data_IF_595028240923
#
_entry.id   IF_595028240923
#
_cell.length_a   1.000
_cell.length_b   1.000
_cell.length_c   1.000
_cell.angle_alpha   90.00
_cell.angle_beta   90.00
_cell.angle_gamma   90.00
#
_symmetry.space_group_name_H-M   'P 1'
#
loop_
_entity.id
_entity.type
_entity.pdbx_description
1 polymer ?
#
# COMPACT_ATOMS: atom_id res chain seq x y z
N UNK A 1 20.24 -13.45 21.52
CA UNK A 1 19.65 -13.13 21.04
C UNK A 1 18.77 -13.06 20.08
N UNK A 2 18.91 -13.59 20.26
CA UNK A 2 18.12 -13.35 19.81
C UNK A 2 17.76 -13.40 18.65
N UNK A 3 16.92 -13.72 18.62
CA UNK A 3 16.88 -13.52 17.60
C UNK A 3 15.47 -13.67 17.18
N UNK A 4 15.74 -12.98 16.62
CA UNK A 4 14.46 -12.63 16.25
C UNK A 4 14.18 -13.21 15.02
N UNK A 5 12.77 -13.92 15.01
CA UNK A 5 12.31 -14.56 14.30
C UNK A 5 11.27 -14.34 13.49
N UNK A 6 11.00 -14.01 12.54
CA UNK A 6 10.18 -13.38 11.65
C UNK A 6 8.95 -13.94 12.32
N UNK A 7 7.85 -12.98 12.46
CA UNK A 7 6.55 -13.71 12.33
C UNK A 7 5.74 -12.94 11.60
N UNK A 8 4.23 -13.52 11.68
CA UNK A 8 3.27 -13.03 11.07
C UNK A 8 2.71 -11.54 11.13
N UNK A 9 3.07 -10.76 12.25
CA UNK A 9 3.52 -9.52 12.64
C UNK A 9 4.17 -8.78 12.09
N UNK A 10 5.76 -9.98 11.88
CA UNK A 10 6.57 -8.90 10.87
C UNK A 10 6.75 -9.34 10.12
N UNK A 11 6.08 -9.89 9.22
CA UNK A 11 5.41 -10.09 7.49
C UNK A 11 4.68 -8.84 7.30
N UNK A 12 3.72 -8.60 8.41
CA UNK A 12 2.64 -7.59 8.07
C UNK A 12 3.34 -5.99 7.96
N UNK A 13 4.35 -5.77 9.19
CA UNK A 13 4.85 -4.97 9.11
C UNK A 13 6.13 -4.42 7.90
N UNK A 14 6.11 -5.75 7.84
CA UNK A 14 7.20 -5.51 6.36
C UNK A 14 6.64 -5.19 5.05
N UNK A 15 5.20 -5.56 4.82
CA UNK A 15 4.15 -5.19 3.79
C UNK A 15 4.17 -3.65 4.12
N UNK A 16 3.54 -3.21 5.29
CA UNK A 16 3.57 -1.88 5.46
C UNK A 16 4.36 -1.12 5.09
N UNK A 17 5.84 -1.30 5.39
CA UNK A 17 7.29 -0.42 5.12
C UNK A 17 7.50 -0.17 3.94
N UNK A 18 7.23 -1.24 2.93
CA UNK A 18 7.41 -1.48 1.83
C UNK A 18 6.53 -0.37 0.66
N UNK A 19 4.81 -0.51 1.52
CA UNK A 19 3.94 0.76 1.07
C UNK A 19 4.28 2.07 1.31
N UNK A 20 4.77 2.05 2.71
CA UNK A 20 5.48 3.53 3.16
C UNK A 20 6.57 4.11 1.84
N UNK A 21 7.58 3.14 1.75
CA UNK A 21 8.29 3.46 1.18
C UNK A 21 8.06 3.69 -0.40
N UNK A 22 7.43 3.19 -1.15
CA UNK A 22 7.19 3.42 -2.12
C UNK A 22 6.29 4.71 -2.60
N UNK A 23 5.46 4.92 -1.64
CA UNK A 23 4.47 5.64 -1.70
C UNK A 23 4.78 7.36 -2.60
N UNK A 24 5.94 8.10 -1.93
CA UNK A 24 6.21 9.04 -2.20
C UNK A 24 6.29 9.28 -3.89
N UNK A 25 6.98 7.64 -4.52
CA UNK A 25 6.77 7.58 -6.09
C UNK A 25 5.51 7.34 -6.77
N UNK A 26 4.79 7.25 -6.25
CA UNK A 26 3.03 7.39 -6.52
C UNK A 26 2.01 8.58 -6.76
N UNK A 27 1.42 9.10 -7.27
CA UNK A 27 0.17 9.88 -6.97
C UNK A 27 -0.91 9.03 -7.71
N UNK A 28 -1.90 9.88 -7.07
CA UNK A 28 -3.57 9.23 -7.72
C UNK A 28 -3.86 10.12 -8.55
N UNK A 29 -4.07 9.60 -9.55
CA UNK A 29 -4.41 9.91 -10.75
C UNK A 29 -6.14 10.17 -10.80
N UNK A 30 -6.57 8.96 -10.62
CA UNK A 30 -8.27 8.80 -10.28
C UNK A 30 -8.44 7.78 -9.49
N UNK A 31 -9.73 8.79 -8.67
CA UNK A 31 -10.28 7.61 -7.57
C UNK A 31 -11.64 7.97 -7.09
N UNK A 32 -12.53 6.15 -7.17
CA UNK A 32 -14.00 6.60 -6.83
C UNK A 32 -13.47 5.18 -5.67
N UNK A 33 -14.59 5.41 -4.75
CA UNK A 33 -14.60 3.85 -3.71
C UNK A 33 -14.71 2.96 -4.49
N UNK A 34 -13.74 2.00 -4.15
CA UNK A 34 -13.69 0.29 -4.44
C UNK A 34 -12.44 0.48 -6.05
N UNK A 35 -11.99 1.68 -6.59
CA UNK A 35 -11.26 1.96 -7.65
C UNK A 35 -10.08 2.72 -7.38
N UNK A 36 -9.01 2.92 -7.53
CA UNK A 36 -7.91 3.59 -7.43
C UNK A 36 -7.05 3.88 -8.56
N UNK A 37 -6.64 4.61 -9.62
CA UNK A 37 -6.22 4.71 -10.13
C UNK A 37 -4.67 5.93 -10.12
N UNK A 38 -3.40 5.41 -9.93
CA UNK A 38 -2.50 5.39 -9.50
C UNK A 38 -0.83 5.95 -10.76
N UNK A 39 -0.50 7.19 -10.59
CA UNK A 39 0.34 7.32 -11.77
C UNK A 39 1.80 7.12 -11.22
N UNK A 40 2.57 6.25 -11.26
CA UNK A 40 4.03 6.15 -10.64
C UNK A 40 4.95 7.29 -11.64
N UNK A 41 5.84 7.91 -10.82
CA UNK A 41 7.06 8.48 -11.34
C UNK A 41 8.33 7.77 -11.90
N UNK A 42 9.19 8.15 -12.38
CA UNK A 42 9.89 7.77 -13.46
C UNK A 42 11.19 7.13 -12.55
N UNK A 43 11.41 7.07 -10.57
CA UNK A 43 11.84 6.40 -10.02
C UNK A 43 10.88 5.03 -9.56
N UNK A 44 10.03 5.20 -9.45
CA UNK A 44 9.34 3.85 -8.94
C UNK A 44 9.86 2.50 -9.59
N UNK A 45 10.48 2.51 -10.46
CA UNK A 45 10.93 1.27 -10.93
C UNK A 45 12.21 0.65 -9.72
N UNK A 46 13.25 2.09 -9.39
CA UNK A 46 14.02 1.48 -8.77
C UNK A 46 13.68 1.33 -7.46
N UNK A 47 12.05 2.34 -6.86
CA UNK A 47 12.41 2.52 -5.68
C UNK A 47 11.60 0.78 -5.21
N UNK A 48 10.80 0.01 -6.07
CA UNK A 48 10.70 -1.41 -5.70
C UNK A 48 11.41 -2.34 -6.21
N UNK A 49 12.40 -1.78 -6.50
CA UNK A 49 13.50 -2.70 -6.26
C UNK A 49 13.56 -3.85 -5.04
N UNK A 50 13.63 -5.42 -5.28
CA UNK A 50 13.70 -6.09 -4.48
C UNK A 50 12.56 -6.44 -3.36
N UNK A 51 11.42 -5.91 -4.21
CA UNK A 51 10.04 -6.31 -3.86
C UNK A 51 9.15 -6.63 -4.75
N UNK A 52 8.33 -8.03 -4.49
CA UNK A 52 7.77 -8.43 -5.17
C UNK A 52 6.07 -7.37 -5.31
N UNK A 53 5.90 -6.22 -6.22
CA UNK A 53 5.25 -5.73 -6.13
C UNK A 53 3.51 -6.00 -5.76
N UNK A 54 3.59 -7.09 -7.06
CA UNK A 54 2.01 -8.19 -7.20
C UNK A 54 2.01 -8.60 -6.00
N UNK A 55 2.95 -9.35 -5.57
CA UNK A 55 2.40 -10.17 -4.26
C UNK A 55 2.17 -8.73 -2.93
N UNK A 56 2.79 -7.77 -3.16
CA UNK A 56 2.35 -6.73 -1.91
C UNK A 56 1.14 -6.40 -1.95
N UNK A 57 0.46 -5.73 -3.53
CA UNK A 57 -0.57 -5.14 -3.19
C UNK A 57 -2.07 -6.40 -2.92
N UNK A 58 -1.67 -7.52 -3.32
CA UNK A 58 -2.37 -8.95 -3.41
C UNK A 58 -2.68 -8.71 -1.44
N UNK A 59 -1.91 -9.01 -1.01
CA UNK A 59 -1.63 -9.28 0.58
C UNK A 59 -2.31 -7.84 1.09
N UNK A 60 -2.72 -6.73 0.80
CA UNK A 60 -3.25 -5.90 1.49
C UNK A 60 -4.88 -6.00 1.57
N UNK A 61 -5.48 -6.42 2.99
CA UNK A 61 -6.90 -6.83 3.36
C UNK A 61 -7.73 -6.15 2.61
N UNK A 62 -8.94 -6.51 1.77
CA UNK A 62 -9.56 -5.66 0.99
C UNK A 62 -9.06 -5.22 -0.18
N UNK A 63 -8.22 -5.84 -0.83
CA UNK A 63 -7.69 -5.69 -2.29
C UNK A 63 -8.11 -6.79 -2.91
N UNK A 64 -8.79 -6.45 -4.06
CA UNK A 64 -9.81 -7.60 -4.72
C UNK A 64 -9.10 -7.63 -6.01
N UNK A 65 -8.73 -7.06 -6.74
CA UNK A 65 -7.31 -6.97 -8.53
C UNK A 65 -6.89 -6.19 -8.66
N UNK A 66 -6.06 -6.18 -9.35
CA UNK A 66 -5.11 -5.26 -9.94
C UNK A 66 -4.32 -5.27 -10.89
N UNK A 67 -4.22 -4.03 -11.70
CA UNK A 67 -3.31 -4.12 -12.67
C UNK A 67 -1.89 -2.99 -12.85
N UNK A 68 -0.82 -3.46 -13.10
CA UNK A 68 0.19 -2.91 -13.15
C UNK A 68 0.24 -2.68 -14.86
N UNK A 69 0.55 -1.43 -15.43
CA UNK A 69 0.88 -1.32 -16.80
C UNK A 69 1.99 -0.15 -16.86
N UNK A 70 3.61 -1.04 -16.68
CA UNK A 70 4.65 -0.27 -16.96
C UNK A 70 5.11 0.98 -17.68
N UNK A 71 4.88 0.63 -19.46
CA UNK A 71 4.80 1.70 -19.99
C UNK A 71 3.74 2.74 -19.81
N UNK A 72 2.59 2.70 -18.96
CA UNK A 72 1.87 3.73 -19.28
C UNK A 72 2.06 4.48 -18.04
N UNK A 73 2.99 3.62 -17.02
CA UNK A 73 3.82 4.15 -15.87
C UNK A 73 1.79 4.31 -14.70
N UNK A 74 1.09 3.68 -14.92
CA UNK A 74 0.08 3.05 -14.33
C UNK A 74 -0.34 2.12 -13.37
N UNK A 75 -0.95 2.53 -12.22
CA UNK A 75 -1.07 1.30 -11.53
C UNK A 75 -2.98 1.11 -10.79
N UNK A 76 -3.24 0.17 -11.31
CA UNK A 76 -5.43 0.19 -10.84
C UNK A 76 -5.38 -0.59 -9.98
N UNK A 77 -5.87 -0.27 -8.79
CA UNK A 77 -6.15 -1.33 -8.01
C UNK A 77 -7.88 -1.31 -7.29
N UNK A 78 -8.33 -2.54 -7.69
CA UNK A 78 -9.80 -2.85 -7.01
C UNK A 78 -9.85 -3.10 -6.03
N UNK A 79 -10.78 -2.35 -4.70
CA UNK A 79 -10.58 -2.91 -3.38
C UNK A 79 -12.06 -2.99 -2.84
N UNK A 80 -12.31 -3.46 -2.01
CA UNK A 80 -13.72 -3.78 -1.05
C UNK A 80 -13.71 -2.23 -0.21
N UNK A 81 -14.67 -1.31 -0.54
CA UNK A 81 -14.15 0.15 0.30
C UNK A 81 -15.02 -0.31 2.02
N UNK A 82 -15.71 -1.32 2.01
CA UNK A 82 -15.92 -1.47 3.38
C UNK A 82 -14.73 -1.90 4.59
N UNK A 83 -13.60 -2.69 3.55
CA UNK A 83 -12.77 -3.40 3.98
C UNK A 83 -11.40 -1.75 4.17
N UNK A 84 -11.35 -1.53 2.79
CA UNK A 84 -10.47 -0.95 3.27
C UNK A 84 -10.29 0.47 2.92
N UNK A 85 -10.81 1.52 3.27
CA UNK A 85 -11.16 2.73 3.46
C UNK A 85 -10.84 3.76 2.43
N UNK A 86 -11.77 4.33 1.65
CA UNK A 86 -11.59 5.37 0.91
C UNK A 86 -10.12 6.15 1.05
N UNK A 87 -10.89 6.77 2.51
CA UNK A 87 -9.76 7.97 2.91
C UNK A 87 -8.30 7.57 3.00
N UNK A 88 -8.38 6.27 3.88
CA UNK A 88 -6.92 5.56 4.00
C UNK A 88 -6.32 5.50 2.28
N UNK A 89 -6.99 5.09 1.35
CA UNK A 89 -5.87 5.41 0.04
C UNK A 89 -5.45 6.83 0.02
N UNK A 90 -6.43 7.81 0.14
CA UNK A 90 -6.55 9.15 -0.36
C UNK A 90 -4.91 9.71 1.02
N UNK A 91 -5.03 9.66 2.01
CA UNK A 91 -4.04 9.39 3.21
C UNK A 91 -2.43 8.62 2.18
N UNK A 92 -2.41 7.85 1.86
CA UNK A 92 -1.18 7.06 1.06
C UNK A 92 -0.94 7.72 0.55
N UNK A 93 -1.76 8.35 -0.56
CA UNK A 93 -1.35 9.17 -2.14
C UNK A 93 -0.97 10.60 -1.42
N UNK A 94 -1.17 11.32 -0.40
CA UNK A 94 -0.58 12.81 0.30
C UNK A 94 0.77 12.25 1.62
N UNK A 95 1.14 11.01 1.30
CA UNK A 95 2.86 11.07 2.28
C UNK A 95 3.46 11.54 1.06
N UNK A 96 3.32 11.61 -0.02
CA UNK A 96 4.53 12.14 -0.57
C UNK A 96 4.31 14.21 -0.55
N UNK A 97 3.73 14.66 -0.65
CA UNK A 97 3.24 16.17 -0.17
C UNK A 97 3.47 16.08 1.40
N UNK A 98 3.32 15.36 2.33
CA UNK A 98 2.82 15.09 3.75
C UNK A 98 3.66 14.55 4.66
N UNK A 99 5.10 14.24 4.57
CA UNK A 99 5.65 13.16 5.05
C UNK A 99 5.12 13.03 6.73
N UNK A 100 4.45 14.03 7.23
CA UNK A 100 3.82 14.01 8.79
C UNK A 100 3.07 12.97 9.31
N UNK A 101 2.31 12.65 7.60
CA UNK A 101 1.33 11.94 7.92
C UNK A 101 1.91 9.96 8.03
N UNK A 102 3.11 9.91 7.78
CA UNK A 102 3.25 8.86 7.71
C UNK A 102 3.36 8.02 8.92
N UNK A 103 3.29 8.35 10.34
CA UNK A 103 3.08 7.45 11.50
C UNK A 103 1.07 7.16 11.82
N UNK A 104 0.86 8.32 11.23
CA UNK A 104 -0.76 7.78 11.64
C UNK A 104 -1.53 6.97 10.23
N UNK A 105 -0.77 6.98 9.44
CA UNK A 105 -1.33 6.16 7.99
C UNK A 105 -0.61 4.86 7.98
N UNK A 106 0.81 4.34 8.90
CA UNK A 106 0.79 3.52 9.19
C UNK A 106 -0.02 2.57 10.64
N UNK A 107 -0.37 3.19 11.22
CA UNK A 107 -1.43 2.76 12.39
C UNK A 107 -2.61 2.64 11.92
N UNK A 108 -3.19 3.44 11.02
CA UNK A 108 -4.17 2.78 9.91
C UNK A 108 -3.82 1.66 9.19
N UNK A 109 -2.77 1.52 8.61
CA UNK A 109 -2.74 0.34 7.89
C UNK A 109 -3.07 -1.11 9.04
N UNK A 110 -1.98 -1.25 9.67
CA UNK A 110 -2.24 -1.88 11.02
C UNK A 110 -3.25 -2.17 11.13
N UNK A 111 -4.14 -1.54 11.31
CA UNK A 111 -5.45 -1.63 11.68
C UNK A 111 -6.42 -2.63 10.60
N UNK A 112 -5.59 -2.58 9.34
CA UNK A 112 -6.79 -3.68 8.28
C UNK A 112 -5.61 -5.17 8.79
N UNK A 113 -4.53 -5.68 8.96
CA UNK A 113 -4.51 -6.63 9.64
C UNK A 113 -5.12 -7.43 10.93
N UNK A 114 -5.61 -6.27 11.86
CA UNK A 114 -5.51 -6.72 13.02
C UNK A 114 -7.69 -6.73 12.81
N UNK A 115 -7.82 -6.33 11.96
CA UNK A 115 -9.18 -6.06 11.46
C UNK A 115 -9.52 -7.88 11.09
N UNK A 116 -8.84 -8.34 10.13
CA UNK A 116 -8.80 -9.68 9.85
C UNK A 116 -8.32 -10.40 10.15
N UNK A 117 -7.81 -10.38 11.82
CA UNK A 117 -7.33 -11.52 12.18
C UNK A 117 -7.99 -11.63 13.74
N UNK A 118 -9.18 -10.58 13.40
CA UNK A 118 -10.54 -10.01 14.66
C UNK A 118 -11.44 -10.99 14.15
N UNK A 119 -11.64 -11.81 13.23
CA UNK A 119 -12.25 -12.23 12.36
C UNK A 119 -12.71 -13.88 13.17
#
# INVERSE_FOLDING_TARGET
MENLKPSRLTAHEAIIQNIIRIAPYMNIHHHVPGRIRLKTSPAFLAAIRGIDFDKMIRSIPGVLDHRVNLPARSVVIEYDPRRLPYALWESVGHIRHNPRIVAQVTDQMRALWAGEVGK
#
